data_IF_341363499503
#
_entry.id   IF_341363499503
#
_cell.length_a   1.000
_cell.length_b   1.000
_cell.length_c   1.000
_cell.angle_alpha   90.00
_cell.angle_beta   90.00
_cell.angle_gamma   90.00
#
_symmetry.space_group_name_H-M   'P 1'
#
loop_
_entity.id
_entity.type
_entity.pdbx_description
1 polymer ?
#
# COMPACT_ATOMS: atom_id res chain seq x y z
N UNK A 1 55.55 17.35 35.94
CA UNK A 1 55.00 17.22 36.87
C UNK A 1 55.35 18.32 38.03
N UNK A 2 54.92 19.01 38.43
CA UNK A 2 53.47 19.65 39.24
C UNK A 2 52.50 20.62 38.99
N UNK A 3 51.36 20.64 38.24
CA UNK A 3 50.16 21.08 39.19
C UNK A 3 49.75 21.61 40.43
N UNK A 4 48.77 22.76 40.04
CA UNK A 4 47.77 23.53 40.84
C UNK A 4 47.16 24.62 40.08
N UNK A 5 45.82 24.88 39.34
CA UNK A 5 44.86 25.20 40.06
C UNK A 5 45.05 26.97 40.48
N UNK A 6 43.61 27.58 40.31
CA UNK A 6 42.96 27.94 40.65
C UNK A 6 43.26 29.50 41.46
N UNK A 7 42.89 30.57 40.49
CA UNK A 7 41.80 31.50 41.13
C UNK A 7 41.63 32.68 40.30
N UNK A 8 40.35 33.73 40.03
CA UNK A 8 39.66 34.50 39.37
C UNK A 8 40.16 35.41 40.88
N UNK A 9 40.08 36.97 41.26
CA UNK A 9 39.51 37.36 40.32
C UNK A 9 39.94 39.31 41.09
N UNK A 10 39.92 40.12 40.16
CA UNK A 10 39.50 41.63 40.72
C UNK A 10 40.86 42.84 41.48
N UNK A 11 41.29 44.13 41.05
CA UNK A 11 40.36 44.99 40.02
C UNK A 11 41.15 46.23 39.76
N UNK A 12 40.80 47.06 38.31
CA UNK A 12 41.17 48.41 37.88
C UNK A 12 41.75 49.18 38.75
N UNK A 13 42.63 50.01 37.88
CA UNK A 13 42.01 52.11 37.79
C UNK A 13 42.55 52.02 36.10
N UNK A 14 41.94 52.93 35.73
CA UNK A 14 41.87 53.07 34.69
C UNK A 14 42.75 54.50 34.23
N UNK A 15 43.33 55.31 33.16
CA UNK A 15 42.43 55.56 31.76
C UNK A 15 43.42 55.33 30.51
N UNK A 16 43.22 55.66 29.31
CA UNK A 16 42.43 56.82 28.42
C UNK A 16 41.97 56.36 27.33
N UNK A 17 41.15 57.13 26.81
CA UNK A 17 40.02 56.45 26.23
C UNK A 17 40.16 56.47 24.75
N UNK A 18 39.56 55.55 23.98
CA UNK A 18 39.21 55.46 22.64
C UNK A 18 37.64 55.52 22.51
N UNK A 19 36.76 56.36 21.67
CA UNK A 19 35.75 56.10 21.41
C UNK A 19 35.28 55.26 21.22
N UNK A 20 34.70 54.01 21.99
CA UNK A 20 33.89 53.12 20.91
C UNK A 20 32.90 53.46 20.19
N UNK A 21 32.57 53.39 19.04
CA UNK A 21 32.05 52.86 17.90
C UNK A 21 30.53 52.43 18.20
N UNK A 22 29.37 53.24 18.86
CA UNK A 22 28.06 51.95 18.77
C UNK A 22 27.96 50.78 18.15
N UNK A 23 27.93 50.00 18.02
CA UNK A 23 27.39 48.33 17.88
C UNK A 23 26.35 48.78 16.90
N UNK A 24 26.63 48.52 15.32
CA UNK A 24 25.08 48.39 14.20
C UNK A 24 24.24 47.30 15.27
N UNK A 25 22.86 47.96 15.76
CA UNK A 25 21.88 47.05 16.17
C UNK A 25 20.88 45.97 15.60
N UNK A 26 20.94 46.93 13.99
CA UNK A 26 19.96 45.98 13.36
C UNK A 26 20.14 44.89 12.52
N UNK A 27 19.29 44.10 12.79
CA UNK A 27 19.70 42.54 12.03
C UNK A 27 20.00 42.45 10.85
N UNK A 28 19.53 43.12 9.77
CA UNK A 28 19.76 43.57 8.38
C UNK A 28 21.37 43.47 8.36
N UNK A 29 22.21 44.09 9.22
CA UNK A 29 24.15 43.57 8.27
C UNK A 29 24.52 42.23 8.39
N UNK A 30 23.73 41.57 9.34
CA UNK A 30 23.76 39.98 8.74
C UNK A 30 24.11 40.03 6.99
N UNK A 31 23.35 40.24 6.11
CA UNK A 31 22.95 39.69 5.13
C UNK A 31 24.12 40.95 4.34
N UNK A 32 25.14 41.62 4.31
CA UNK A 32 26.24 42.15 4.10
C UNK A 32 27.46 42.09 4.07
N UNK A 33 28.34 42.27 3.61
CA UNK A 33 30.00 42.82 3.67
C UNK A 33 30.07 44.03 3.93
N UNK A 34 31.27 44.35 4.50
CA UNK A 34 31.28 45.87 4.61
C UNK A 34 32.58 46.20 4.04
N UNK A 35 32.43 47.15 2.92
CA UNK A 35 33.56 47.47 2.08
C UNK A 35 34.53 48.75 2.70
N UNK A 36 35.79 48.34 2.04
CA UNK A 36 36.67 49.80 2.65
C UNK A 36 35.88 51.17 1.92
N UNK A 37 36.20 51.77 3.37
CA UNK A 37 35.40 53.30 2.61
C UNK A 37 36.09 53.50 1.22
N UNK A 38 36.14 54.00 0.04
CA UNK A 38 37.04 55.08 -0.76
C UNK A 38 36.90 56.12 -1.10
N UNK A 39 37.57 56.73 -1.93
CA UNK A 39 38.16 58.41 -1.68
C UNK A 39 36.74 59.07 -1.95
N UNK A 40 35.45 58.71 -2.27
CA UNK A 40 34.06 59.66 -2.23
C UNK A 40 33.60 59.35 -0.83
N UNK A 41 34.00 59.13 -0.09
CA UNK A 41 33.99 59.54 1.40
C UNK A 41 32.31 58.50 2.07
N UNK A 42 31.75 58.04 1.18
CA UNK A 42 31.06 56.89 1.19
C UNK A 42 31.10 56.00 1.80
N UNK A 43 30.22 55.06 2.66
CA UNK A 43 30.20 53.66 2.92
C UNK A 43 29.66 52.82 2.08
N UNK A 44 30.38 51.89 1.51
CA UNK A 44 29.85 50.73 0.97
C UNK A 44 29.85 49.21 1.39
N UNK A 45 28.48 48.64 1.53
CA UNK A 45 27.89 47.44 1.58
C UNK A 45 28.00 46.51 0.68
N UNK A 46 28.35 45.36 0.61
CA UNK A 46 28.04 44.11 -0.51
C UNK A 46 27.36 43.04 0.01
N UNK A 47 26.22 43.37 -0.68
CA UNK A 47 25.21 41.90 -0.72
C UNK A 47 26.10 40.38 -0.72
N UNK A 48 25.34 39.59 0.52
CA UNK A 48 26.59 38.45 0.17
C UNK A 48 25.54 37.65 -0.32
N UNK A 49 24.34 37.78 -1.12
CA UNK A 49 23.59 37.11 -2.08
C UNK A 49 23.82 37.09 -3.13
N UNK A 50 23.67 38.33 -4.04
CA UNK A 50 23.93 39.04 -5.10
C UNK A 50 25.12 39.09 -5.63
N UNK A 51 25.94 39.85 -4.32
CA UNK A 51 27.14 40.60 -5.01
C UNK A 51 26.98 42.07 -5.41
N UNK A 52 25.63 42.76 -5.22
CA UNK A 52 25.46 43.91 -5.75
C UNK A 52 25.96 45.12 -4.34
N UNK A 53 26.67 46.27 -4.46
CA UNK A 53 27.33 47.02 -3.48
C UNK A 53 26.06 48.17 -3.31
N UNK A 54 26.22 48.71 -2.30
CA UNK A 54 24.85 49.44 -1.70
C UNK A 54 26.01 50.45 -1.31
N UNK A 55 25.19 51.78 -0.86
CA UNK A 55 25.65 52.85 -0.09
C UNK A 55 25.07 53.03 1.50
N UNK A 56 26.04 53.15 2.39
CA UNK A 56 25.51 53.12 3.52
C UNK A 56 25.87 54.17 4.50
N UNK A 57 25.17 55.24 4.18
CA UNK A 57 25.73 56.29 4.73
C UNK A 57 25.28 57.11 5.67
N UNK A 58 25.71 57.88 7.24
CA UNK A 58 24.93 57.75 7.87
C UNK A 58 23.52 58.65 7.71
N UNK A 59 23.05 59.18 6.97
CA UNK A 59 21.90 60.18 5.97
C UNK A 59 21.01 59.23 6.23
N UNK A 60 21.59 58.02 5.08
CA UNK A 60 20.51 56.92 4.90
C UNK A 60 20.79 56.17 5.78
N UNK A 61 19.42 55.75 7.12
CA UNK A 61 19.10 54.74 7.66
C UNK A 61 18.70 53.23 7.24
N UNK A 62 19.07 52.59 7.70
CA UNK A 62 19.03 50.72 7.44
C UNK A 62 18.34 50.75 6.17
N UNK A 63 16.78 51.54 5.88
CA UNK A 63 15.94 51.36 5.15
C UNK A 63 16.49 51.13 3.61
N UNK A 64 17.62 51.16 3.15
CA UNK A 64 18.44 50.76 1.71
C UNK A 64 18.36 49.54 1.92
N UNK A 65 19.13 49.06 2.54
CA UNK A 65 19.50 47.62 2.88
C UNK A 65 18.19 46.62 3.06
N UNK A 66 17.34 46.75 4.26
CA UNK A 66 16.38 46.59 4.36
C UNK A 66 14.76 46.70 2.95
N UNK A 67 15.39 47.33 2.29
CA UNK A 67 14.30 47.53 0.84
C UNK A 67 15.44 46.50 -0.43
N UNK A 68 16.71 46.59 0.09
CA UNK A 68 17.43 45.50 -1.37
C UNK A 68 17.22 44.08 -0.65
N UNK A 69 17.01 44.01 0.51
CA UNK A 69 17.20 42.50 1.37
C UNK A 69 15.76 42.01 1.16
N UNK A 70 14.67 42.95 1.04
CA UNK A 70 13.11 42.46 0.76
C UNK A 70 13.56 41.71 -0.74
N UNK A 71 14.02 42.45 -1.53
CA UNK A 71 13.47 41.97 -3.06
C UNK A 71 14.47 40.89 -3.33
N UNK A 72 16.06 40.90 -2.72
CA UNK A 72 16.75 39.70 -2.81
C UNK A 72 16.70 38.77 -2.58
N UNK A 73 16.44 38.93 -1.03
CA UNK A 73 16.10 37.77 -0.12
C UNK A 73 14.79 37.25 -0.42
N UNK A 74 13.94 38.02 -0.82
CA UNK A 74 12.40 37.13 -1.71
C UNK A 74 13.07 36.19 -2.45
N UNK A 75 12.47 35.09 -2.23
CA UNK A 75 12.39 34.13 -3.34
C UNK A 75 11.54 34.59 -4.24
N UNK A 76 12.13 35.23 -5.45
CA UNK A 76 11.67 35.50 -6.75
C UNK A 76 12.05 34.29 -7.23
N UNK A 77 10.64 32.96 -6.69
CA UNK A 77 10.83 32.03 -7.92
C UNK A 77 10.36 32.50 -9.14
N UNK A 78 11.40 33.27 -9.88
CA UNK A 78 11.32 33.35 -11.03
C UNK A 78 13.13 33.28 -11.70
N UNK A 79 12.97 31.93 -11.90
CA UNK A 79 13.97 31.07 -12.94
C UNK A 79 14.38 30.10 -13.15
N UNK A 80 13.98 29.22 -11.74
CA UNK A 80 13.80 27.91 -11.81
C UNK A 80 12.77 27.39 -13.24
N UNK A 81 13.01 27.03 -14.45
CA UNK A 81 12.45 25.75 -15.22
C UNK A 81 12.07 24.65 -14.17
N UNK A 82 11.11 24.63 -13.58
CA UNK A 82 10.69 23.13 -12.79
C UNK A 82 11.26 22.22 -13.57
N UNK A 83 12.51 21.91 -12.62
CA UNK A 83 13.01 20.83 -13.63
C UNK A 83 12.45 19.60 -14.05
N UNK A 84 13.09 19.13 -14.95
CA UNK A 84 12.50 18.29 -16.14
C UNK A 84 11.57 17.36 -15.26
N UNK A 85 10.67 16.58 -15.84
CA UNK A 85 9.73 15.71 -15.18
C UNK A 85 10.53 14.49 -14.95
N UNK A 86 10.79 14.21 -13.66
CA UNK A 86 11.17 13.02 -13.97
C UNK A 86 10.37 11.74 -13.97
N UNK A 87 10.60 11.26 -14.54
CA UNK A 87 10.07 9.94 -15.70
C UNK A 87 9.53 9.13 -15.20
N UNK A 88 10.76 8.85 -14.23
CA UNK A 88 10.83 7.89 -12.99
C UNK A 88 9.98 7.49 -11.83
N UNK A 89 9.96 8.85 -11.43
CA UNK A 89 9.24 9.57 -10.28
C UNK A 89 7.79 9.46 -10.88
N UNK A 90 7.05 9.74 -12.03
CA UNK A 90 5.99 9.62 -13.11
C UNK A 90 5.89 8.42 -12.96
N UNK A 91 6.24 7.60 -13.12
CA UNK A 91 5.89 6.04 -13.29
C UNK A 91 5.81 5.56 -12.40
N UNK A 92 6.24 5.63 -11.30
CA UNK A 92 6.18 5.22 -9.42
C UNK A 92 5.09 5.98 -9.05
N UNK A 93 4.32 7.04 -9.66
CA UNK A 93 2.61 7.93 -9.09
C UNK A 93 1.99 6.97 -9.57
N UNK A 94 1.91 6.78 -11.02
CA UNK A 94 1.19 5.64 -11.80
C UNK A 94 0.93 4.83 -11.30
N UNK A 95 2.10 3.88 -10.87
CA UNK A 95 1.70 2.87 -10.50
C UNK A 95 1.57 2.43 -8.93
N UNK A 96 1.81 3.36 -8.30
CA UNK A 96 1.47 3.85 -6.94
C UNK A 96 -0.56 4.15 -6.99
N UNK A 97 -0.51 4.71 -8.12
CA UNK A 97 -2.22 4.92 -8.35
C UNK A 97 -2.84 3.86 -8.48
N UNK A 98 -2.30 3.12 -9.48
CA UNK A 98 -2.85 1.50 -10.07
C UNK A 98 -3.20 0.95 -8.86
N UNK A 99 -2.24 0.84 -8.12
CA UNK A 99 -2.33 -0.39 -6.57
C UNK A 99 -3.58 0.28 -5.73
N UNK A 100 -2.83 1.84 -5.34
CA UNK A 100 -3.99 1.88 -4.51
C UNK A 100 -5.25 2.01 -4.35
N UNK A 101 -5.94 2.17 -6.00
CA UNK A 101 -7.17 2.42 -6.25
C UNK A 101 -7.81 1.06 -7.06
N UNK A 102 -7.16 -0.38 -7.02
CA UNK A 102 -6.82 -1.61 -7.75
C UNK A 102 -7.61 -0.64 -9.10
N UNK A 103 -7.01 -0.09 -10.04
CA UNK A 103 -7.19 0.24 -11.43
C UNK A 103 -6.90 -0.86 -11.98
N UNK A 104 -7.38 -0.86 -13.18
CA UNK A 104 -6.90 -2.20 -14.43
C UNK A 104 -5.48 -1.40 -14.79
N UNK A 105 -4.73 -2.16 -15.25
CA UNK A 105 -3.76 -1.63 -15.86
C UNK A 105 -3.83 -0.97 -16.88
N UNK A 106 -4.85 -1.12 -17.80
CA UNK A 106 -5.42 -0.20 -19.05
C UNK A 106 -5.83 1.49 -18.84
N UNK A 107 -5.55 1.64 -17.31
CA UNK A 107 -5.38 2.81 -16.93
C UNK A 107 -4.73 3.70 -17.66
N UNK A 108 -3.13 3.09 -17.34
CA UNK A 108 -2.18 3.90 -17.85
C UNK A 108 -2.47 4.83 -19.38
N UNK A 109 -3.22 3.87 -20.43
CA UNK A 109 -3.65 3.76 -21.81
C UNK A 109 -5.08 4.56 -21.77
N UNK A 110 -5.63 4.68 -21.25
CA UNK A 110 -7.00 5.45 -21.41
C UNK A 110 -6.80 7.15 -21.82
N UNK A 111 -7.45 7.41 -23.03
CA UNK A 111 -7.62 8.61 -23.79
C UNK A 111 -7.24 9.96 -23.30
N UNK A 112 -8.78 9.81 -22.45
CA UNK A 112 -8.42 11.03 -21.47
C UNK A 112 -7.68 11.15 -20.42
N UNK A 113 -7.18 10.23 -19.68
CA UNK A 113 -6.21 9.86 -18.36
C UNK A 113 -4.83 10.54 -19.10
N UNK A 114 -4.37 10.14 -20.31
CA UNK A 114 -2.91 10.84 -21.39
C UNK A 114 -3.30 11.96 -21.28
N UNK A 115 -3.82 12.81 -22.21
CA UNK A 115 -4.50 14.05 -22.22
C UNK A 115 -4.52 14.88 -21.34
N UNK A 116 -5.07 14.35 -20.52
CA UNK A 116 -4.90 15.35 -19.10
C UNK A 116 -3.34 15.14 -18.71
N UNK A 117 -2.36 13.63 -18.49
CA UNK A 117 -0.95 14.37 -17.87
C UNK A 117 -0.33 14.81 -18.95
N UNK A 118 -0.03 14.61 -20.32
CA UNK A 118 0.02 15.81 -21.62
C UNK A 118 -0.06 16.97 -20.85
N UNK A 119 -1.26 17.66 -21.12
CA UNK A 119 -1.97 19.01 -20.69
C UNK A 119 -1.20 19.30 -19.18
N UNK A 120 -0.96 18.71 -18.22
CA UNK A 120 -0.67 19.38 -16.81
C UNK A 120 1.07 19.20 -17.04
N UNK A 121 1.53 18.65 -18.07
CA UNK A 121 3.56 18.21 -18.09
C UNK A 121 3.58 17.97 -19.73
N UNK A 122 3.90 18.96 -20.58
CA UNK A 122 4.14 18.49 -22.07
C UNK A 122 5.31 17.28 -22.35
N UNK A 123 5.88 17.37 -21.30
CA UNK A 123 7.42 16.36 -21.39
C UNK A 123 7.11 15.74 -20.81
N UNK A 124 5.64 14.73 -20.23
CA UNK A 124 5.62 13.79 -20.12
C UNK A 124 5.29 12.63 -21.13
N UNK A 125 5.97 10.99 -20.72
CA UNK A 125 5.86 10.43 -21.87
C UNK A 125 5.04 9.43 -20.79
N UNK A 126 3.83 9.43 -21.28
CA UNK A 126 2.47 8.05 -20.91
C UNK A 126 3.25 7.05 -21.06
N UNK A 127 2.59 5.85 -19.95
CA UNK A 127 3.51 4.80 -20.00
C UNK A 127 2.42 3.70 -20.82
N UNK A 128 2.82 2.42 -21.66
CA UNK A 128 1.99 1.38 -21.89
C UNK A 128 1.73 0.50 -20.68
N UNK A 129 0.22 -0.26 -21.04
CA UNK A 129 -0.17 -1.50 -19.92
C UNK A 129 1.36 -2.26 -19.67
N UNK A 130 1.63 -3.01 -20.38
CA UNK A 130 3.25 -3.23 -20.09
C UNK A 130 3.94 -2.57 -19.06
N UNK A 131 4.48 -1.64 -19.55
CA UNK A 131 5.18 -0.66 -18.56
C UNK A 131 4.53 -0.46 -17.30
N UNK A 132 3.04 -0.52 -17.24
CA UNK A 132 2.34 -0.25 -15.87
C UNK A 132 2.34 -1.12 -15.52
N UNK A 133 2.35 -2.60 -15.62
CA UNK A 133 2.33 -4.33 -14.95
C UNK A 133 3.89 -4.11 -14.56
N UNK A 134 4.61 -4.00 -15.42
CA UNK A 134 6.27 -4.17 -15.13
C UNK A 134 6.55 -3.38 -13.89
N UNK A 135 6.34 -2.14 -13.73
CA UNK A 135 6.37 -1.01 -12.53
C UNK A 135 5.67 -1.60 -11.17
N UNK A 136 4.64 -1.77 -11.39
CA UNK A 136 4.09 -2.27 -10.33
C UNK A 136 4.34 -3.71 -9.76
N UNK A 137 4.99 -4.57 -10.70
CA UNK A 137 5.54 -5.97 -9.93
C UNK A 137 7.05 -5.39 -9.60
N UNK A 138 7.67 -4.39 -10.01
CA UNK A 138 8.79 -4.14 -9.38
C UNK A 138 9.14 -3.40 -8.16
N UNK A 139 7.80 -2.75 -8.18
CA UNK A 139 7.55 -1.95 -6.67
C UNK A 139 7.07 -3.16 -5.50
N UNK A 140 6.01 -4.26 -5.77
CA UNK A 140 5.87 -5.32 -5.28
C UNK A 140 7.46 -6.13 -4.85
N UNK A 141 8.41 -6.14 -5.65
CA UNK A 141 9.70 -7.19 -5.29
C UNK A 141 10.06 -6.57 -4.47
N UNK A 142 10.13 -4.93 -4.76
CA UNK A 142 11.50 -3.97 -4.09
C UNK A 142 10.70 -3.86 -2.87
N UNK A 143 9.38 -3.78 -2.44
CA UNK A 143 8.64 -3.90 -0.72
C UNK A 143 8.82 -5.84 -0.19
N UNK A 144 8.78 -6.55 -0.85
CA UNK A 144 8.84 -7.98 -0.74
C UNK A 144 10.73 -8.05 -0.09
N UNK A 145 11.24 -8.00 -1.04
CA UNK A 145 13.03 -7.63 -0.44
C UNK A 145 12.62 -7.10 1.10
N UNK A 146 12.48 -5.46 1.45
CA UNK A 146 12.70 -4.84 2.57
C UNK A 146 11.25 -5.55 3.68
N UNK A 147 10.50 -6.23 3.21
CA UNK A 147 9.65 -7.16 4.38
C UNK A 147 10.33 -8.12 4.43
N UNK A 148 11.50 -9.32 3.60
CA UNK A 148 12.02 -10.45 4.45
C UNK A 148 12.81 -9.61 5.25
N UNK A 149 13.69 -8.47 5.17
CA UNK A 149 14.40 -8.25 6.29
C UNK A 149 14.00 -7.73 7.76
N UNK A 150 12.72 -7.70 7.80
CA UNK A 150 11.79 -7.49 9.33
C UNK A 150 10.73 -8.68 9.63
N UNK A 151 11.53 -9.52 9.58
CA UNK A 151 10.57 -11.21 10.30
C UNK A 151 10.27 -10.62 11.79
N UNK A 152 9.24 -9.74 11.73
CA UNK A 152 8.70 -9.62 13.14
C UNK A 152 7.31 -9.29 12.09
N UNK A 153 6.23 -10.04 13.20
CA UNK A 153 4.71 -9.84 13.15
C UNK A 153 3.49 -9.57 11.86
N UNK A 154 3.26 -10.85 11.45
CA UNK A 154 2.05 -10.40 10.25
C UNK A 154 1.45 -9.48 10.17
N UNK A 155 1.02 -8.12 11.58
CA UNK A 155 0.22 -7.38 11.10
C UNK A 155 0.60 -6.50 10.52
N UNK A 156 2.05 -5.71 10.93
CA UNK A 156 2.59 -4.74 10.88
C UNK A 156 3.79 -4.48 9.42
N UNK A 157 3.48 -5.06 8.76
CA UNK A 157 4.10 -5.31 7.36
C UNK A 157 3.74 -4.89 6.15
N UNK A 158 2.62 -4.12 6.05
CA UNK A 158 1.93 -3.79 4.86
C UNK A 158 1.53 -2.17 5.34
N UNK A 159 1.79 -1.45 4.16
CA UNK A 159 1.23 -0.06 4.07
C UNK A 159 -0.12 0.86 4.64
N UNK A 160 0.00 0.99 6.04
CA UNK A 160 -1.24 1.43 6.50
C UNK A 160 -2.17 0.37 7.05
N UNK A 161 -1.31 -0.72 8.19
CA UNK A 161 -1.65 -1.38 8.83
C UNK A 161 -2.15 -2.55 7.75
N UNK A 162 -1.95 -2.87 6.47
CA UNK A 162 -3.12 -4.03 5.83
C UNK A 162 -4.02 -3.99 5.61
N UNK A 163 -5.16 -2.52 6.07
CA UNK A 163 -6.15 -1.99 6.67
C UNK A 163 -6.92 -2.06 4.44
N UNK A 164 -5.92 -1.86 3.38
CA UNK A 164 -6.57 -1.89 2.38
C UNK A 164 -5.84 -3.02 1.64
N UNK A 165 -5.15 -3.96 1.92
CA UNK A 165 -4.52 -5.38 0.97
C UNK A 165 -5.95 -6.53 1.35
N UNK A 166 -6.80 -6.70 2.15
CA UNK A 166 -7.64 -8.02 2.27
C UNK A 166 -8.43 -7.79 1.05
N UNK A 167 -7.65 -7.99 -0.08
CA UNK A 167 -9.04 -7.91 -1.26
C UNK A 167 -9.35 -9.89 -0.85
N UNK A 168 -10.16 -10.19 -1.08
CA UNK A 168 -10.27 -11.42 -0.80
C UNK A 168 -10.42 -12.14 -2.18
N UNK A 169 -10.05 -12.98 -2.51
CA UNK A 169 -9.77 -13.99 -4.02
C UNK A 169 -11.12 -14.14 -4.37
N UNK A 170 -11.34 -13.95 -5.93
CA UNK A 170 -12.98 -14.67 -6.46
C UNK A 170 -13.31 -15.61 -5.97
N UNK A 171 -12.75 -16.81 -5.59
CA UNK A 171 -12.54 -17.97 -5.41
C UNK A 171 -13.32 -18.32 -3.75
N UNK A 172 -12.32 -17.53 -3.24
CA UNK A 172 -12.86 -17.21 -1.54
C UNK A 172 -14.29 -16.56 -1.31
N UNK A 173 -14.54 -15.32 -2.21
CA UNK A 173 -15.82 -15.01 -2.34
C UNK A 173 -16.54 -15.70 -2.52
N UNK A 174 -16.71 -16.39 -3.60
CA UNK A 174 -17.51 -17.47 -4.31
C UNK A 174 -17.56 -18.59 -2.77
N UNK A 175 -17.04 -18.92 -2.42
CA UNK A 175 -17.42 -20.09 -1.56
C UNK A 175 -18.04 -19.34 -0.36
N UNK A 176 -17.66 -18.24 -0.10
CA UNK A 176 -18.52 -17.47 1.05
C UNK A 176 -19.85 -17.56 0.54
N UNK A 177 -20.22 -17.31 -0.32
CA UNK A 177 -21.75 -16.98 -1.02
C UNK A 177 -22.08 -18.28 -0.95
N UNK A 178 -21.55 -19.24 -1.77
CA UNK A 178 -21.91 -20.77 -1.85
C UNK A 178 -22.50 -21.16 -0.22
N UNK A 179 -21.26 -20.79 0.32
CA UNK A 179 -21.01 -21.65 1.99
C UNK A 179 -22.89 -21.00 2.73
N UNK A 180 -23.17 -19.61 2.24
CA UNK A 180 -24.07 -18.93 3.37
C UNK A 180 -25.72 -19.27 2.38
N UNK A 181 -25.59 -20.14 0.86
CA UNK A 181 -26.56 -20.29 0.33
C UNK A 181 -27.27 -22.24 0.78
N UNK A 182 -25.74 -22.65 1.43
CA UNK A 182 -26.29 -24.14 1.84
C UNK A 182 -26.57 -24.27 3.16
N UNK A 183 -26.60 -23.47 3.50
CA UNK A 183 -27.45 -23.06 5.63
C UNK A 183 -28.36 -23.41 4.88
N UNK A 184 -29.31 -23.11 3.98
CA UNK A 184 -30.82 -23.22 3.36
C UNK A 184 -31.29 -24.81 3.51
N UNK A 185 -29.77 -25.49 3.00
CA UNK A 185 -30.08 -26.68 2.91
C UNK A 185 -29.11 -27.59 3.46
N UNK A 186 -28.77 -26.69 5.02
CA UNK A 186 -27.75 -27.45 5.87
C UNK A 186 -28.13 -29.06 5.78
N UNK A 187 -29.51 -29.26 6.46
CA UNK A 187 -29.67 -30.50 7.13
C UNK A 187 -29.53 -31.80 6.08
N UNK A 188 -29.86 -31.08 5.03
CA UNK A 188 -29.92 -32.01 3.52
C UNK A 188 -28.53 -32.54 3.02
N UNK A 189 -27.81 -31.88 3.14
CA UNK A 189 -26.10 -31.58 2.86
C UNK A 189 -25.66 -32.48 4.03
N UNK A 190 -26.20 -32.19 5.42
CA UNK A 190 -25.31 -33.21 6.45
C UNK A 190 -25.69 -34.65 6.47
N UNK A 191 -27.16 -34.66 5.83
CA UNK A 191 -27.90 -36.30 5.84
C UNK A 191 -27.08 -37.21 4.52
N UNK A 192 -26.58 -36.25 3.35
CA UNK A 192 -25.82 -37.05 2.84
C UNK A 192 -24.20 -36.99 2.79
N UNK A 193 -23.48 -36.21 3.19
CA UNK A 193 -22.51 -36.26 4.11
C UNK A 193 -22.38 -37.88 4.94
N UNK A 194 -23.10 -37.74 6.32
CA UNK A 194 -23.45 -38.80 7.24
C UNK A 194 -23.59 -40.08 6.35
N UNK A 195 -24.41 -40.22 5.19
CA UNK A 195 -24.54 -41.13 4.71
C UNK A 195 -23.33 -42.09 3.53
N UNK A 196 -22.31 -41.08 2.73
CA UNK A 196 -21.30 -40.68 2.11
C UNK A 196 -20.34 -41.63 3.27
N UNK A 197 -20.36 -41.27 4.76
CA UNK A 197 -19.17 -41.61 5.30
C UNK A 197 -19.77 -42.98 5.73
N UNK A 198 -21.04 -43.14 6.16
CA UNK A 198 -21.46 -44.37 6.44
C UNK A 198 -20.63 -45.74 5.27
N UNK A 199 -21.19 -45.59 4.12
CA UNK A 199 -20.95 -46.51 3.26
C UNK A 199 -19.57 -46.36 3.04
N UNK A 200 -18.59 -45.70 2.99
CA UNK A 200 -17.32 -45.49 2.70
C UNK A 200 -16.29 -46.71 3.86
N UNK A 201 -17.28 -46.13 5.25
CA UNK A 201 -16.19 -46.58 6.59
C UNK A 201 -16.66 -48.18 6.44
N UNK A 202 -18.26 -48.41 6.36
CA UNK A 202 -18.64 -49.55 7.38
C UNK A 202 -18.36 -50.80 6.80
N UNK A 203 -19.37 -50.51 5.65
CA UNK A 203 -19.91 -52.02 4.78
C UNK A 203 -19.83 -51.21 2.97
N UNK A 204 -18.77 -51.00 2.47
CA UNK A 204 -19.21 -50.88 0.90
C UNK A 204 -19.23 -52.35 0.25
N UNK A 205 -19.06 -53.23 0.82
CA UNK A 205 -19.62 -54.63 0.42
C UNK A 205 -21.34 -54.54 -0.03
N UNK A 206 -21.90 -54.41 1.37
CA UNK A 206 -23.49 -54.12 1.25
C UNK A 206 -23.84 -53.08 0.26
N UNK A 207 -23.34 -51.79 0.19
CA UNK A 207 -23.35 -51.37 -0.88
C UNK A 207 -23.56 -51.47 -2.35
N UNK A 208 -22.24 -51.91 -2.75
CA UNK A 208 -21.74 -52.81 -4.11
C UNK A 208 -22.94 -53.63 -4.26
N UNK A 209 -23.63 -54.39 -3.26
CA UNK A 209 -24.88 -55.37 -3.49
C UNK A 209 -26.02 -54.45 -3.89
N UNK A 210 -26.28 -53.23 -3.46
CA UNK A 210 -27.40 -52.59 -3.76
C UNK A 210 -27.22 -52.17 -5.00
N UNK A 211 -26.11 -51.65 -5.53
CA UNK A 211 -25.57 -51.08 -6.96
C UNK A 211 -25.75 -52.62 -8.09
N UNK A 212 -25.33 -53.64 -7.52
CA UNK A 212 -25.74 -54.95 -8.64
C UNK A 212 -27.14 -54.77 -9.33
N UNK A 213 -28.54 -54.47 -8.08
CA UNK A 213 -29.71 -54.32 -8.35
C UNK A 213 -29.92 -53.36 -9.77
N UNK A 214 -28.89 -52.39 -9.82
CA UNK A 214 -28.36 -50.83 -11.15
C UNK A 214 -27.44 -50.97 -11.76
N UNK A 215 -27.19 -51.41 -13.31
CA UNK A 215 -26.45 -52.26 -13.50
C UNK A 215 -25.73 -51.03 -14.15
N UNK A 216 -26.58 -49.86 -14.51
CA UNK A 216 -25.92 -48.65 -15.02
C UNK A 216 -25.18 -47.59 -14.19
N UNK A 217 -24.70 -47.97 -12.60
CA UNK A 217 -23.98 -46.98 -12.24
C UNK A 217 -22.98 -47.51 -11.26
N UNK A 218 -22.58 -48.96 -11.87
CA UNK A 218 -21.63 -49.68 -11.48
C UNK A 218 -19.82 -49.23 -11.53
N UNK A 219 -20.29 -48.01 -12.38
CA UNK A 219 -18.81 -47.43 -12.87
C UNK A 219 -18.53 -45.91 -11.90
N UNK A 220 -19.67 -45.52 -11.80
CA UNK A 220 -18.78 -44.31 -10.69
C UNK A 220 -18.98 -44.52 -8.59
N UNK A 221 -18.22 -43.84 -8.33
CA UNK A 221 -17.92 -43.97 -7.23
C UNK A 221 -18.55 -42.78 -6.26
N UNK A 222 -18.92 -42.94 -5.10
CA UNK A 222 -19.50 -41.90 -3.69
C UNK A 222 -18.35 -41.03 -3.57
N UNK A 223 -18.25 -39.59 -3.44
CA UNK A 223 -17.22 -38.84 -3.30
C UNK A 223 -17.13 -38.29 -1.88
N UNK A 224 -16.19 -37.51 -1.06
CA UNK A 224 -16.28 -36.96 0.17
C UNK A 224 -16.28 -35.35 0.01
N UNK A 225 -17.36 -35.07 1.16
CA UNK A 225 -17.10 -33.72 1.22
C UNK A 225 -15.84 -32.77 1.93
N UNK A 226 -15.70 -32.26 1.34
CA UNK A 226 -14.71 -31.11 2.34
C UNK A 226 -15.44 -29.99 2.28
N UNK A 227 -15.69 -29.47 3.56
CA UNK A 227 -16.90 -28.25 3.97
C UNK A 227 -16.12 -27.41 3.63
N UNK A 228 -15.06 -26.81 3.71
CA UNK A 228 -13.93 -25.70 3.30
C UNK A 228 -13.96 -25.39 1.64
N UNK A 229 -14.50 -26.19 0.96
CA UNK A 229 -14.17 -26.41 -0.95
C UNK A 229 -15.96 -26.58 -1.01
N UNK A 230 -16.39 -25.40 -1.89
CA UNK A 230 -17.67 -25.66 -2.42
C UNK A 230 -17.99 -26.92 -3.13
N UNK A 231 -16.66 -26.78 -4.63
CA UNK A 231 -16.70 -27.82 -5.01
C UNK A 231 -17.13 -28.99 -4.91
N UNK A 232 -16.36 -29.82 -3.79
CA UNK A 232 -16.14 -30.96 -3.38
C UNK A 232 -18.02 -31.35 -3.16
N UNK A 233 -18.30 -30.36 -2.12
CA UNK A 233 -19.61 -30.63 -1.77
C UNK A 233 -20.53 -30.61 -2.81
N UNK A 234 -20.33 -29.80 -3.97
CA UNK A 234 -21.52 -29.96 -5.19
C UNK A 234 -20.82 -31.61 -5.64
N UNK A 235 -19.87 -31.84 -5.97
CA UNK A 235 -19.51 -33.47 -6.39
C UNK A 235 -20.59 -34.37 -5.51
N UNK A 236 -20.20 -34.12 -4.29
CA UNK A 236 -20.93 -35.27 -3.12
C UNK A 236 -21.76 -35.23 -3.56
N UNK A 237 -22.66 -34.19 -3.68
CA UNK A 237 -24.60 -34.19 -3.84
C UNK A 237 -24.73 -34.40 -5.12
N UNK A 238 -24.05 -34.52 -6.49
CA UNK A 238 -23.84 -34.48 -7.91
C UNK A 238 -24.00 -36.01 -7.78
N UNK A 239 -23.11 -36.98 -6.89
CA UNK A 239 -22.83 -38.38 -6.89
C UNK A 239 -23.79 -38.57 -6.42
N UNK A 240 -24.26 -38.43 -4.82
CA UNK A 240 -25.04 -39.24 -4.51
C UNK A 240 -26.51 -39.19 -4.75
N UNK A 241 -26.91 -38.17 -5.78
CA UNK A 241 -28.40 -38.33 -6.62
C UNK A 241 -28.36 -39.70 -7.13
N UNK A 242 -26.96 -39.74 -8.22
CA UNK A 242 -27.24 -40.81 -8.84
C UNK A 242 -27.35 -41.66 -8.36
N UNK A 243 -26.85 -42.07 -6.91
CA UNK A 243 -27.26 -43.35 -6.05
C UNK A 243 -28.16 -43.37 -4.94
N UNK A 244 -29.16 -42.72 -5.39
CA UNK A 244 -30.37 -42.37 -4.50
C UNK A 244 -31.25 -43.28 -4.20
N UNK A 245 -31.74 -43.90 -5.12
CA UNK A 245 -32.18 -45.74 -5.37
C UNK A 245 -31.02 -46.97 -4.14
N UNK A 246 -30.07 -46.56 -4.27
CA UNK A 246 -28.69 -47.49 -3.98
C UNK A 246 -29.20 -47.05 -1.75
N UNK A 247 -28.96 -45.92 -1.91
CA UNK A 247 -28.71 -45.54 -0.46
C UNK A 247 -30.47 -45.65 0.45
N UNK A 248 -31.23 -45.61 -0.54
CA UNK A 248 -32.57 -45.79 -0.16
C UNK A 248 -32.49 -47.40 -0.10
N UNK A 249 -32.41 -48.30 -0.54
CA UNK A 249 -32.20 -49.92 -0.66
C UNK A 249 -31.19 -50.10 0.78
N UNK A 250 -29.99 -49.23 0.81
CA UNK A 250 -29.41 -49.35 1.83
C UNK A 250 -30.35 -49.55 3.18
N UNK A 251 -31.32 -48.36 3.24
CA UNK A 251 -31.71 -48.41 4.67
C UNK A 251 -32.54 -49.31 4.80
N UNK A 252 -33.24 -49.85 4.10
CA UNK A 252 -34.18 -50.95 4.38
C UNK A 252 -33.34 -52.21 4.77
N UNK A 253 -32.23 -52.65 3.93
CA UNK A 253 -31.24 -53.49 4.52
C UNK A 253 -30.74 -53.32 5.69
N UNK A 254 -30.14 -52.40 6.28
CA UNK A 254 -29.17 -51.83 7.19
C UNK A 254 -29.87 -51.11 8.20
N UNK A 255 -30.78 -52.07 9.35
CA UNK A 255 -31.23 -50.97 10.29
C UNK A 255 -30.17 -50.11 11.18
N UNK A 256 -29.06 -50.05 11.31
CA UNK A 256 -28.08 -49.04 11.46
C UNK A 256 -27.46 -47.83 10.79
N UNK A 257 -28.24 -47.96 9.60
CA UNK A 257 -28.14 -47.26 8.93
C UNK A 257 -29.37 -45.50 8.73
N UNK A 258 -29.41 -44.78 9.44
CA UNK A 258 -30.24 -43.81 9.84
C UNK A 258 -30.31 -42.72 9.57
N UNK A 259 -29.28 -42.46 8.75
CA UNK A 259 -28.96 -40.74 8.17
C UNK A 259 -29.64 -40.70 6.63
N UNK A 260 -30.08 -41.68 6.10
CA UNK A 260 -30.99 -41.19 4.46
C UNK A 260 -31.68 -40.50 4.48
N UNK A 261 -31.48 -39.39 3.34
CA UNK A 261 -32.42 -38.39 3.78
C UNK A 261 -33.72 -38.83 2.73
N UNK A 262 -34.96 -38.35 3.26
CA UNK A 262 -36.22 -38.31 2.70
C UNK A 262 -36.25 -37.50 1.26
N UNK A 263 -37.05 -38.67 0.72
CA UNK A 263 -37.93 -38.02 -0.66
C UNK A 263 -37.99 -36.65 -0.97
N UNK A 264 -38.17 -35.72 0.15
CA UNK A 264 -38.76 -34.13 0.26
C UNK A 264 -37.36 -33.71 0.41
N UNK A 265 -36.54 -34.16 0.71
CA UNK A 265 -35.03 -34.21 1.03
C UNK A 265 -34.66 -34.10 -0.14
N UNK A 266 -34.56 -35.02 -0.31
CA UNK A 266 -33.97 -35.14 -2.38
C UNK A 266 -33.90 -33.98 -3.43
N UNK A 267 -35.42 -33.78 -3.05
CA UNK A 267 -35.85 -32.75 -4.00
C UNK A 267 -35.61 -31.10 -3.86
N UNK A 268 -34.53 -31.32 -2.77
CA UNK A 268 -34.19 -30.02 -2.38
C UNK A 268 -32.92 -30.21 -2.29
N UNK A 269 -32.19 -31.03 -2.88
CA UNK A 269 -31.05 -31.26 -2.83
C UNK A 269 -30.23 -30.77 -4.14
#
# INVERSE_FOLDING_TARGET
MSVTEGTDEFEQTNSSASKRSRGRTSRVWNDFEILPVYEDGHRKVKCRKCTNILTADKENETSNLHRHARRCHQENDSGRYPPPLDQDMYREKIAMAIIKHNYSFSFAKHEINREIHILLNPDVKPISKNTAKSNVLKINKRKKKSQMCFRVNPESSLPCSGEFFRVRCGAHILNLIVQEGLKIIEQVVHNIRESVKYVRGNDKLRFAKCLQKLPNLTSKKVRQDVPTRWNLTYLMIETALTFWDAFHNLSIVDRSFRTCPSDDEWDKA
#
